data_IF_114119006749
#
_entry.id   IF_114119006749
#
_cell.length_a   1.000
_cell.length_b   1.000
_cell.length_c   1.000
_cell.angle_alpha   90.00
_cell.angle_beta   90.00
_cell.angle_gamma   90.00
#
_symmetry.space_group_name_H-M   'P 1'
#
loop_
_entity.id
_entity.type
_entity.pdbx_description
1 polymer ?
#
# COMPACT_ATOMS: atom_id res chain seq x y z
N UNK A 1 2.85 3.71 12.30
CA UNK A 1 1.77 3.01 11.34
C UNK A 1 1.22 4.03 11.04
N UNK A 2 0.71 3.83 9.92
CA UNK A 2 -0.41 4.61 9.42
C UNK A 2 -1.64 4.18 9.21
N UNK A 3 -2.78 4.36 9.02
CA UNK A 3 -4.03 3.60 8.58
C UNK A 3 -4.14 3.42 7.37
N UNK A 4 -3.78 4.04 6.26
CA UNK A 4 -4.30 4.63 4.76
C UNK A 4 -3.14 4.44 3.72
N UNK A 5 -3.17 3.74 2.59
CA UNK A 5 -2.57 4.77 1.44
C UNK A 5 -2.43 5.79 1.66
N UNK A 6 -3.50 6.89 1.59
CA UNK A 6 -3.87 8.12 1.88
C UNK A 6 -2.89 8.98 2.53
N UNK A 7 -2.95 8.35 4.19
CA UNK A 7 -1.87 9.04 4.83
C UNK A 7 -0.41 8.74 4.86
N UNK A 8 0.01 7.27 4.27
CA UNK A 8 1.25 7.23 3.63
C UNK A 8 1.98 8.32 2.45
N UNK A 9 0.71 8.71 1.41
CA UNK A 9 0.82 9.91 0.73
C UNK A 9 1.06 11.11 0.90
N UNK A 10 0.31 11.66 1.98
CA UNK A 10 0.28 12.83 2.26
C UNK A 10 1.85 13.08 3.36
N UNK A 11 2.01 11.94 3.88
CA UNK A 11 3.58 12.39 4.56
C UNK A 11 5.01 12.23 4.16
N UNK A 12 4.47 12.00 2.84
CA UNK A 12 5.54 11.85 1.22
C UNK A 12 5.14 13.15 0.83
N UNK A 13 3.96 13.78 0.42
CA UNK A 13 4.00 14.87 -0.10
C UNK A 13 4.08 16.23 0.94
N UNK A 14 4.20 15.92 2.20
CA UNK A 14 5.15 16.60 3.38
C UNK A 14 6.17 16.58 3.65
N UNK A 15 6.91 16.29 2.68
CA UNK A 15 8.37 16.52 2.93
C UNK A 15 9.28 14.97 3.61
N UNK A 16 8.36 13.81 4.12
CA UNK A 16 8.87 12.34 4.96
C UNK A 16 9.41 11.75 3.27
N UNK A 17 10.76 11.86 3.87
CA UNK A 17 11.29 10.97 2.87
C UNK A 17 11.27 9.14 3.32
N UNK A 18 10.68 8.55 2.51
CA UNK A 18 9.95 7.27 2.82
C UNK A 18 10.70 6.78 1.58
N UNK A 19 11.59 5.51 1.49
CA UNK A 19 12.03 5.10 0.88
C UNK A 19 11.76 3.79 0.53
N UNK A 20 10.45 2.74 1.57
CA UNK A 20 9.70 1.68 1.91
C UNK A 20 8.52 1.50 2.47
N UNK A 21 7.56 1.73 1.81
CA UNK A 21 5.90 1.03 2.72
C UNK A 21 5.99 -0.32 2.37
N UNK A 22 5.32 -0.76 3.54
CA UNK A 22 5.10 -2.13 3.95
C UNK A 22 3.36 -1.90 4.28
N UNK A 23 2.84 -3.12 3.52
CA UNK A 23 1.70 -2.96 3.53
C UNK A 23 1.34 -4.48 4.38
N UNK A 24 0.79 -4.41 5.45
CA UNK A 24 0.34 -5.76 6.09
C UNK A 24 -0.49 -6.19 6.46
N UNK A 25 -1.48 -4.84 7.26
CA UNK A 25 -3.05 -5.34 6.82
C UNK A 25 -4.03 -4.15 6.64
N UNK A 26 -4.59 -4.34 5.59
CA UNK A 26 -5.84 -3.38 4.97
C UNK A 26 -7.21 -4.44 4.94
N UNK A 27 -8.11 -3.58 5.58
CA UNK A 27 -9.77 -3.92 5.95
C UNK A 27 -9.95 -4.45 4.40
N UNK A 28 -11.21 -5.25 4.45
CA UNK A 28 -11.74 -5.44 3.35
C UNK A 28 -13.09 -4.15 3.77
N UNK A 29 -13.68 -3.51 2.60
CA UNK A 29 -14.93 -2.88 3.19
C UNK A 29 -15.41 -2.84 1.61
N UNK A 30 -16.21 -1.66 1.33
CA UNK A 30 -17.36 -1.63 0.48
C UNK A 30 -16.63 -1.00 -0.89
N UNK A 31 -16.70 -1.78 -2.05
CA UNK A 31 -15.98 -1.26 -2.74
C UNK A 31 -14.28 -1.63 -2.94
N UNK A 32 -13.61 -2.72 -2.39
CA UNK A 32 -12.66 -2.77 -1.83
C UNK A 32 -12.72 -4.38 -2.41
N UNK A 33 -11.20 -4.61 -3.07
CA UNK A 33 -11.29 -6.04 -3.67
C UNK A 33 -10.35 -6.40 -3.02
N UNK A 34 -10.37 -8.06 -2.61
CA UNK A 34 -9.27 -8.58 -1.74
C UNK A 34 -7.99 -8.72 -2.62
N UNK A 35 -7.02 -8.38 -2.10
CA UNK A 35 -5.74 -8.40 -3.08
C UNK A 35 -4.57 -9.33 -2.25
N UNK A 36 -4.95 -9.96 -1.22
CA UNK A 36 -4.24 -10.52 -0.03
C UNK A 36 -5.13 -11.24 0.93
N UNK A 37 -4.61 -12.34 1.35
CA UNK A 37 -5.97 -12.85 2.81
C UNK A 37 -6.00 -11.68 3.84
N UNK A 38 -5.28 -10.94 3.81
CA UNK A 38 -5.04 -9.67 5.20
C UNK A 38 -5.21 -8.20 4.65
N UNK A 39 -5.26 -8.37 3.36
CA UNK A 39 -4.78 -6.99 2.71
C UNK A 39 -6.36 -6.73 1.40
N UNK A 40 -6.97 -5.86 1.50
CA UNK A 40 -8.46 -5.51 0.06
C UNK A 40 -7.93 -3.95 -0.21
N UNK A 41 -8.09 -3.88 -1.09
CA UNK A 41 -7.78 -2.52 -1.52
C UNK A 41 -9.05 -2.17 -3.07
N UNK A 42 -8.77 -0.56 -2.70
CA UNK A 42 -9.79 -0.06 -3.40
C UNK A 42 -9.48 0.82 -4.18
N UNK A 43 -9.94 1.37 -5.29
CA UNK A 43 -9.74 2.18 -6.31
C UNK A 43 -8.82 3.47 -5.73
N UNK A 44 -9.44 3.95 -4.51
CA UNK A 44 -9.01 5.02 -4.13
C UNK A 44 -7.07 4.70 -3.17
N UNK A 45 -7.46 3.23 -3.10
CA UNK A 45 -6.27 2.82 -2.74
C UNK A 45 -4.84 2.84 -3.64
N UNK A 46 -5.72 2.22 -4.77
CA UNK A 46 -4.93 2.37 -5.77
C UNK A 46 -4.48 3.41 -6.22
N UNK A 47 -5.25 4.33 -6.15
CA UNK A 47 -4.99 5.87 -6.42
C UNK A 47 -3.49 6.30 -6.04
N UNK A 48 -3.48 6.57 -4.73
CA UNK A 48 -2.91 6.60 -3.50
C UNK A 48 -1.38 5.50 -3.68
N UNK A 49 -1.29 4.53 -4.15
CA UNK A 49 0.00 4.04 -4.33
C UNK A 49 0.37 4.04 -5.83
N UNK A 50 -0.62 3.99 -6.60
CA UNK A 50 0.11 4.79 -7.95
C UNK A 50 1.09 6.23 -7.79
N UNK A 51 0.69 7.17 -7.25
CA UNK A 51 1.06 8.17 -7.02
C UNK A 51 2.29 8.42 -5.38
N UNK A 52 2.39 7.20 -5.08
CA UNK A 52 3.24 6.78 -3.96
C UNK A 52 4.68 6.58 -4.75
N UNK A 53 4.40 5.55 -5.99
CA UNK A 53 5.21 4.99 -6.88
C UNK A 53 5.55 5.51 -7.60
N UNK A 54 5.17 6.84 -8.72
CA UNK A 54 5.39 7.78 -9.19
C UNK A 54 6.32 8.82 -8.63
N UNK A 55 6.20 9.01 -7.22
CA UNK A 55 7.54 9.48 -6.09
C UNK A 55 8.40 8.56 -5.83
N UNK A 56 8.72 7.55 -6.60
CA UNK A 56 9.79 6.51 -6.01
C UNK A 56 10.27 5.69 -4.85
N UNK A 57 8.97 5.42 -4.60
CA UNK A 57 8.77 4.78 -3.00
C UNK A 57 8.28 3.64 -3.47
N UNK A 58 9.04 2.63 -2.92
CA UNK A 58 8.99 1.24 -2.83
C UNK A 58 8.10 0.73 -2.16
N UNK A 59 7.14 0.40 -2.74
CA UNK A 59 6.20 -0.75 -1.86
C UNK A 59 5.89 -2.20 -1.85
N UNK A 60 5.43 -2.82 -0.68
CA UNK A 60 5.67 -4.08 -0.43
C UNK A 60 4.57 -4.56 0.19
N UNK A 61 4.22 -5.70 0.05
CA UNK A 61 2.80 -6.37 0.77
C UNK A 61 3.52 -7.77 1.15
N UNK A 62 3.12 -7.52 2.88
CA UNK A 62 3.54 -8.48 3.30
C UNK A 62 3.03 -9.02 4.77
N UNK A 63 2.38 -9.72 5.15
CA UNK A 63 1.66 -9.75 6.31
C UNK A 63 2.74 -10.35 7.51
N UNK A 64 3.35 -11.66 7.91
CA UNK A 64 4.25 -12.00 8.51
C UNK A 64 5.49 -11.67 8.28
N UNK A 65 6.73 -11.29 9.37
CA UNK A 65 8.01 -10.82 8.82
C UNK A 65 8.87 -12.04 8.20
N UNK A 66 8.08 -13.16 8.02
CA UNK A 66 8.81 -14.58 7.72
C UNK A 66 7.98 -15.04 6.35
N UNK A 67 7.28 -14.25 5.90
CA UNK A 67 6.58 -14.21 4.50
C UNK A 67 6.93 -13.76 3.66
N UNK A 68 7.01 -14.28 2.12
CA UNK A 68 7.57 -13.61 0.99
C UNK A 68 7.16 -12.44 0.66
N UNK A 69 7.89 -11.38 0.49
CA UNK A 69 6.94 -9.70 0.02
C UNK A 69 6.42 -9.87 -1.24
N UNK A 70 4.90 -9.85 -1.29
CA UNK A 70 4.03 -10.10 -2.45
C UNK A 70 4.33 -8.49 -3.72
N UNK A 71 4.61 -9.07 -4.91
CA UNK A 71 5.33 -7.38 -5.58
C UNK A 71 3.90 -6.44 -5.49
N UNK A 72 3.75 -5.32 -5.08
CA UNK A 72 2.72 -4.49 -5.06
C UNK A 72 1.98 -4.19 -6.57
N UNK A 73 2.72 -4.56 -7.82
CA UNK A 73 2.14 -4.12 -9.30
C UNK A 73 1.71 -5.85 -9.57
N UNK A 74 1.86 -6.78 -8.77
CA UNK A 74 0.42 -7.60 -9.36
C UNK A 74 -0.95 -7.42 -8.43
N UNK A 75 -0.65 -6.37 -7.97
CA UNK A 75 -2.06 -5.67 -6.89
C UNK A 75 -2.86 -4.94 -7.25
N UNK A 76 -2.36 -3.87 -8.68
CA UNK A 76 -2.42 -2.55 -9.63
C UNK A 76 -3.04 -3.23 -10.68
N UNK A 77 -2.61 -4.17 -11.36
CA UNK A 77 -3.18 -4.74 -12.47
C UNK A 77 -4.20 -6.07 -12.28
#
# INVERSE_FOLDING_TARGET
MVASAADALALVGGGVSIAKVSIGHMRAGEGRRPATPTVAIGDADIAALRELQALGVKMEVRNLPSDEPDSMNALLY
#
